data_IF_323254158452
#
_entry.id   IF_323254158452
#
_cell.length_a   1.000
_cell.length_b   1.000
_cell.length_c   1.000
_cell.angle_alpha   90.00
_cell.angle_beta   90.00
_cell.angle_gamma   90.00
#
_symmetry.space_group_name_H-M   'P 1'
#
loop_
_entity.id
_entity.type
_entity.pdbx_description
1 polymer ?
#
# COMPACT_ATOMS: atom_id res chain seq x y z
N UNK A 1 55.00 3.46 10.88
CA UNK A 1 54.37 4.72 11.24
C UNK A 1 52.92 4.57 11.97
N UNK A 2 52.86 5.04 13.60
CA UNK A 2 51.51 5.27 14.37
C UNK A 2 50.74 6.17 14.15
N UNK A 3 49.61 6.02 13.79
CA UNK A 3 48.75 7.69 13.23
C UNK A 3 48.05 7.96 14.87
N UNK A 4 48.26 9.23 14.87
CA UNK A 4 47.34 9.34 16.11
C UNK A 4 46.49 9.55 16.03
N UNK A 5 45.00 9.40 16.57
CA UNK A 5 43.84 9.43 16.32
C UNK A 5 43.43 10.84 17.42
N UNK A 6 42.74 11.98 17.42
CA UNK A 6 42.55 12.88 18.22
C UNK A 6 41.20 12.83 18.48
N UNK A 7 40.60 13.41 19.50
CA UNK A 7 38.89 13.52 19.52
C UNK A 7 38.06 12.37 20.30
N UNK A 8 36.78 12.41 20.51
CA UNK A 8 36.20 11.73 21.35
C UNK A 8 35.37 10.24 20.59
N UNK A 9 36.48 9.59 20.27
CA UNK A 9 36.47 7.94 19.96
C UNK A 9 35.16 7.02 20.74
N UNK A 10 34.99 7.04 22.21
CA UNK A 10 34.31 6.47 22.42
C UNK A 10 32.53 6.78 22.28
N UNK A 11 32.33 8.14 21.74
CA UNK A 11 31.11 9.04 21.65
C UNK A 11 31.10 8.39 19.90
N UNK A 12 32.22 8.74 18.68
CA UNK A 12 32.14 8.03 17.96
C UNK A 12 31.36 6.41 18.05
N UNK A 13 31.70 6.12 18.27
CA UNK A 13 31.62 4.36 18.66
C UNK A 13 30.43 4.21 18.89
N UNK A 14 29.80 4.94 20.06
CA UNK A 14 28.95 4.58 20.10
C UNK A 14 27.61 4.90 19.25
N UNK A 15 28.07 6.28 18.95
CA UNK A 15 26.93 6.80 17.66
C UNK A 15 27.20 6.00 16.12
N UNK A 16 28.28 5.48 15.76
CA UNK A 16 28.35 4.10 14.95
C UNK A 16 27.82 3.37 14.83
N UNK A 17 28.17 2.35 16.73
CA UNK A 17 27.50 1.44 16.76
C UNK A 17 25.58 1.07 16.93
N UNK A 18 24.93 2.55 17.38
CA UNK A 18 23.72 2.53 16.96
C UNK A 18 22.99 3.40 16.02
N UNK A 19 23.84 3.29 14.93
CA UNK A 19 23.46 4.17 13.55
C UNK A 19 22.76 3.19 12.81
N UNK A 20 23.10 2.07 12.76
CA UNK A 20 22.52 1.38 11.35
C UNK A 20 21.16 0.91 11.88
N UNK A 21 20.79 0.62 13.20
CA UNK A 21 19.55 0.39 13.37
C UNK A 21 18.52 1.26 13.65
N UNK A 22 19.13 2.65 14.26
CA UNK A 22 18.20 3.90 13.89
C UNK A 22 17.79 4.19 12.50
N UNK A 23 18.97 3.57 11.40
CA UNK A 23 18.46 4.23 10.12
C UNK A 23 17.45 2.98 9.49
N UNK A 24 18.06 2.06 9.86
CA UNK A 24 16.78 0.75 9.89
C UNK A 24 15.41 1.23 10.15
N UNK A 25 15.29 1.25 11.04
CA UNK A 25 13.79 1.57 11.97
C UNK A 25 13.25 3.26 11.29
N UNK A 26 14.01 3.92 10.71
CA UNK A 26 13.80 5.74 10.22
C UNK A 26 12.96 4.85 8.54
N UNK A 27 13.87 3.92 8.20
CA UNK A 27 13.58 3.46 6.46
C UNK A 27 12.13 2.61 6.74
N UNK A 28 12.33 1.72 7.88
CA UNK A 28 11.03 0.94 7.87
C UNK A 28 9.91 1.70 8.26
N UNK A 29 9.97 2.69 8.82
CA UNK A 29 8.63 3.66 9.06
C UNK A 29 8.40 4.67 8.35
N UNK A 30 9.59 5.37 7.13
CA UNK A 30 9.29 5.82 5.94
C UNK A 30 8.39 4.71 4.42
N UNK A 31 9.08 3.74 4.77
CA UNK A 31 8.66 2.64 4.23
C UNK A 31 6.95 2.56 4.09
N UNK A 32 6.75 1.83 5.38
CA UNK A 32 5.21 2.16 5.91
C UNK A 32 4.68 3.34 5.70
N UNK A 33 5.10 4.48 5.75
CA UNK A 33 4.09 5.70 5.58
C UNK A 33 3.62 5.81 4.06
N UNK A 34 4.60 5.42 3.27
CA UNK A 34 4.40 5.77 2.14
C UNK A 34 3.43 4.59 1.31
N UNK A 35 3.83 3.34 1.79
CA UNK A 35 2.72 2.19 1.60
C UNK A 35 1.62 2.08 1.77
N UNK A 36 1.11 2.44 2.96
CA UNK A 36 0.08 3.44 2.97
C UNK A 36 -0.52 4.19 2.40
N UNK A 37 -0.04 5.05 1.90
CA UNK A 37 -0.16 6.41 1.04
C UNK A 37 -0.62 6.27 0.12
N UNK A 38 0.04 5.12 -0.87
CA UNK A 38 -0.06 4.51 -1.95
C UNK A 38 -1.35 3.51 -2.04
N UNK A 39 -1.66 2.74 -0.83
CA UNK A 39 -2.92 2.32 -0.76
C UNK A 39 -4.24 2.82 -0.74
N UNK A 40 -4.15 4.55 -0.20
CA UNK A 40 -4.87 5.49 0.18
C UNK A 40 -5.38 6.02 -1.47
N UNK A 41 -4.21 6.17 -2.29
CA UNK A 41 -4.56 6.92 -3.24
C UNK A 41 -5.21 5.47 -4.30
N UNK A 42 -4.67 4.31 -4.43
CA UNK A 42 -5.35 2.95 -5.24
C UNK A 42 -7.12 2.90 -4.83
N UNK A 43 -7.30 2.76 -3.14
CA UNK A 43 -8.88 2.98 -2.98
C UNK A 43 -9.20 4.30 -3.61
N UNK A 44 -8.75 5.11 -3.15
CA UNK A 44 -9.78 6.47 -3.91
C UNK A 44 -9.74 5.92 -5.75
N UNK A 45 -8.46 6.07 -6.24
CA UNK A 45 -8.54 5.97 -7.49
C UNK A 45 -9.82 4.89 -8.11
N UNK A 46 -10.03 3.70 -7.13
CA UNK A 46 -10.86 2.56 -7.61
C UNK A 46 -12.31 3.36 -7.38
N UNK A 47 -12.60 3.95 -6.31
CA UNK A 47 -13.59 4.85 -5.74
C UNK A 47 -14.17 6.12 -7.17
N UNK A 48 -13.77 6.87 -7.28
CA UNK A 48 -13.47 7.32 -8.67
C UNK A 48 -13.49 6.64 -9.63
N UNK A 49 -13.37 5.74 -10.12
CA UNK A 49 -13.45 5.07 -11.42
C UNK A 49 -12.28 5.63 -12.04
N UNK A 50 -11.18 6.24 -11.67
CA UNK A 50 -10.00 6.47 -12.51
C UNK A 50 -8.63 6.27 -11.56
N UNK A 51 -7.99 4.71 -11.14
CA UNK A 51 -7.18 4.45 -10.96
C UNK A 51 -6.15 4.72 -11.77
N UNK A 52 -4.97 5.55 -11.26
CA UNK A 52 -3.63 5.80 -12.38
C UNK A 52 -4.29 7.00 -12.57
N UNK A 53 -5.56 7.55 -12.57
CA UNK A 53 -6.03 9.07 -12.92
C UNK A 53 -6.91 9.17 -14.24
N UNK A 54 -6.69 8.08 -14.85
CA UNK A 54 -7.22 7.78 -16.33
C UNK A 54 -8.97 7.43 -15.60
N UNK A 55 -9.95 8.01 -16.24
CA UNK A 55 -11.26 7.37 -15.97
C UNK A 55 -11.55 5.93 -16.96
N UNK A 56 -12.27 5.12 -16.17
CA UNK A 56 -12.72 4.20 -16.61
C UNK A 56 -13.98 4.29 -17.38
N UNK A 57 -14.06 3.13 -18.48
CA UNK A 57 -15.55 3.37 -19.32
C UNK A 57 -16.54 2.89 -18.04
N UNK A 58 -17.47 3.38 -18.03
CA UNK A 58 -18.60 3.07 -17.48
C UNK A 58 -19.39 1.85 -18.18
N UNK A 59 -20.42 1.08 -17.29
CA UNK A 59 -20.96 -0.09 -17.47
C UNK A 59 -21.78 0.39 -18.87
N UNK A 60 -22.22 -0.67 -19.75
CA UNK A 60 -23.06 -0.87 -20.48
C UNK A 60 -24.66 -0.86 -19.78
N UNK A 61 -25.58 0.29 -20.34
CA UNK A 61 -26.90 -0.06 -20.25
C UNK A 61 -27.69 -1.82 -19.87
N UNK A 62 -26.84 -2.42 -20.80
CA UNK A 62 -27.54 -3.88 -20.47
C UNK A 62 -26.81 -4.59 -19.53
N UNK A 63 -25.30 -4.37 -19.31
CA UNK A 63 -24.47 -4.90 -18.07
C UNK A 63 -25.20 -4.30 -16.84
N UNK A 64 -25.93 -3.05 -16.69
CA UNK A 64 -26.24 -2.59 -15.30
C UNK A 64 -27.61 -3.21 -15.39
N UNK A 65 -28.76 -3.05 -15.96
CA UNK A 65 -29.86 -4.29 -15.91
C UNK A 65 -29.38 -5.72 -15.53
N UNK A 66 -28.32 -6.64 -16.62
CA UNK A 66 -27.86 -8.04 -15.59
C UNK A 66 -28.04 -7.92 -14.71
N UNK A 67 -26.74 -7.00 -13.64
CA UNK A 67 -26.45 -6.38 -12.26
C UNK A 67 -27.40 -6.52 -11.70
N UNK A 68 -28.47 -5.42 -12.01
CA UNK A 68 -29.79 -5.70 -10.90
C UNK A 68 -30.66 -6.89 -11.39
N UNK A 69 -30.76 -7.58 -11.92
CA UNK A 69 -31.53 -8.67 -12.33
C UNK A 69 -30.73 -9.94 -11.51
N UNK A 70 -29.55 -9.76 -11.19
CA UNK A 70 -28.56 -10.95 -10.30
C UNK A 70 -28.60 -10.47 -8.83
N UNK A 71 -29.23 -8.89 -8.58
CA UNK A 71 -29.38 -8.55 -7.16
C UNK A 71 -28.19 -7.49 -6.70
N UNK A 72 -27.30 -6.90 -7.91
CA UNK A 72 -26.45 -6.59 -7.75
C UNK A 72 -26.53 -4.94 -7.93
N UNK A 73 -26.39 -3.82 -6.60
CA UNK A 73 -26.80 -2.76 -7.03
C UNK A 73 -25.78 -1.50 -7.74
N UNK A 74 -24.04 -2.15 -7.58
CA UNK A 74 -23.12 -1.64 -8.03
C UNK A 74 -22.94 -1.01 -9.69
N UNK A 75 -23.11 0.38 -9.49
CA UNK A 75 -22.73 1.06 -11.05
C UNK A 75 -21.48 1.22 -11.04
N UNK A 76 -20.49 0.67 -10.73
CA UNK A 76 -19.01 1.08 -11.14
C UNK A 76 -18.55 0.04 -11.96
N UNK A 77 -16.91 0.13 -12.79
CA UNK A 77 -16.90 -0.37 -13.63
C UNK A 77 -16.46 -1.73 -13.15
N UNK A 78 -15.10 -1.46 -11.71
CA UNK A 78 -14.85 -2.20 -11.52
C UNK A 78 -15.04 -2.97 -9.53
N UNK A 79 -16.31 -1.97 -9.45
CA UNK A 79 -16.63 -2.30 -8.47
C UNK A 79 -18.35 -2.47 -7.94
N UNK A 80 -18.56 -4.32 -7.75
CA UNK A 80 -19.80 -4.47 -7.95
C UNK A 80 -20.35 -4.24 -6.41
N UNK A 81 -19.18 -4.53 -5.29
CA UNK A 81 -19.60 -4.11 -3.88
C UNK A 81 -18.23 -3.47 -3.26
N UNK A 82 -17.74 -3.39 -2.25
CA UNK A 82 -17.24 -2.72 -1.64
C UNK A 82 -15.89 -3.22 -1.41
N UNK A 83 -16.08 -4.83 -1.54
CA UNK A 83 -15.25 -5.60 -1.07
C UNK A 83 -13.79 -5.77 -1.83
N UNK A 84 -13.80 -5.51 -2.84
CA UNK A 84 -12.83 -5.02 -3.58
C UNK A 84 -11.58 -4.05 -2.77
N UNK A 85 -12.17 -2.99 -2.45
CA UNK A 85 -11.15 -1.83 -2.01
C UNK A 85 -11.07 -2.05 -0.82
N UNK A 86 -11.88 -3.21 -0.04
CA UNK A 86 -11.84 -3.45 1.61
C UNK A 86 -10.65 -4.69 1.94
N UNK A 87 -10.38 -4.83 0.15
CA UNK A 87 -9.22 -6.51 0.41
C UNK A 87 -8.17 -5.63 -0.37
N UNK A 88 -7.90 -4.63 -0.23
CA UNK A 88 -6.13 -4.07 -0.54
C UNK A 88 -5.19 -3.79 0.99
N UNK A 89 -4.83 -4.60 1.13
CA UNK A 89 -3.72 -4.82 2.26
C UNK A 89 -2.37 -4.37 1.87
N UNK A 90 -1.68 -3.85 2.83
CA UNK A 90 -0.12 -3.39 2.74
C UNK A 90 0.55 -4.30 3.25
N UNK A 91 1.80 -5.36 3.14
CA UNK A 91 2.74 -6.12 3.76
C UNK A 91 3.46 -5.41 3.55
N UNK A 92 4.74 -4.95 4.59
CA UNK A 92 6.01 -4.49 4.76
C UNK A 92 6.90 -5.86 4.89
N UNK A 93 7.53 -6.30 4.35
CA UNK A 93 9.07 -7.35 4.40
C UNK A 93 9.95 -6.91 4.45
N UNK A 94 11.11 -6.41 5.13
CA UNK A 94 12.29 -5.53 4.93
C UNK A 94 12.13 -4.17 4.46
N UNK A 95 12.99 -4.48 3.05
CA UNK A 95 13.21 -2.97 2.89
C UNK A 95 11.96 -2.69 1.54
N UNK A 96 10.93 -4.12 1.63
CA UNK A 96 9.70 -4.09 0.68
C UNK A 96 8.66 -3.80 0.95
N UNK A 97 7.68 -3.19 0.27
CA UNK A 97 6.08 -2.81 0.42
C UNK A 97 5.36 -4.10 -0.72
N UNK A 98 4.55 -4.66 -0.33
CA UNK A 98 3.00 -5.08 -1.17
C UNK A 98 2.08 -4.24 -1.10
N UNK A 99 1.51 -3.53 -1.65
CA UNK A 99 0.29 -3.19 -1.95
C UNK A 99 -0.63 -3.78 -2.80
N UNK A 100 -2.12 -4.56 -2.41
CA UNK A 100 -2.24 -4.86 -3.34
C UNK A 100 -3.40 -6.33 -2.40
N UNK A 101 -4.54 -7.02 -3.30
CA UNK A 101 -5.15 -7.66 -2.76
C UNK A 101 -4.42 -9.17 -2.43
N UNK A 102 -4.01 -9.67 -1.77
CA UNK A 102 -3.30 -10.67 -1.44
C UNK A 102 -3.95 -12.48 -2.09
N UNK A 103 -3.53 -13.15 -2.58
CA UNK A 103 -4.43 -14.21 -3.16
C UNK A 103 -4.75 -15.06 -1.79
N UNK A 104 -4.80 -15.26 -0.59
CA UNK A 104 -5.14 -15.31 0.55
C UNK A 104 -6.41 -14.65 1.30
N UNK A 105 -6.62 -13.47 0.51
CA UNK A 105 -7.70 -12.39 1.28
C UNK A 105 -9.03 -13.09 1.08
N UNK A 106 -9.56 -13.73 1.75
CA UNK A 106 -11.14 -14.40 1.58
C UNK A 106 -12.19 -12.75 1.44
N UNK A 107 -13.04 -13.52 0.63
CA UNK A 107 -14.51 -12.16 0.88
C UNK A 107 -14.85 -12.71 2.17
N UNK A 108 -15.92 -11.81 2.54
CA UNK A 108 -16.72 -12.02 3.98
C UNK A 108 -17.90 -13.83 3.48
N UNK A 109 -17.93 -13.75 1.99
CA UNK A 109 -18.53 -14.71 1.75
C UNK A 109 -18.11 -15.84 1.28
N UNK A 110 -16.95 -16.11 1.43
CA UNK A 110 -15.77 -16.89 1.31
C UNK A 110 -14.96 -16.74 -0.51
#
# INVERSE_FOLDING_TARGET
MAVSRTGDWARARQLLAAGSSRLEGALQTALRQEAHALRKEVVQGLTQQAPGGEPLRPPSPLTLAARQLAGFNGTKALLVSGALRNSISVVVEGDEAFIGVSRTAKSPDG
#
